data_IF_042664566701
#
_entry.id   IF_042664566701
#
_cell.length_a   1.000
_cell.length_b   1.000
_cell.length_c   1.000
_cell.angle_alpha   90.00
_cell.angle_beta   90.00
_cell.angle_gamma   90.00
#
_symmetry.space_group_name_H-M   'P 1'
#
loop_
_entity.id
_entity.type
_entity.pdbx_description
1 polymer ?
#
# COMPACT_ATOMS: atom_id res chain seq x y z
N UNK A 1 6.59 15.28 5.53
CA UNK A 1 6.32 14.39 4.56
C UNK A 1 5.37 13.38 4.08
N UNK A 2 5.21 13.30 2.95
CA UNK A 2 3.94 12.30 3.26
C UNK A 2 3.74 10.81 1.97
N UNK A 3 3.59 10.00 2.30
CA UNK A 3 3.93 8.61 1.13
C UNK A 3 2.83 7.90 1.30
N UNK A 4 2.55 7.92 -0.16
CA UNK A 4 1.63 7.20 -0.88
C UNK A 4 1.52 5.22 -0.63
N UNK A 5 0.81 4.68 0.22
CA UNK A 5 -0.07 3.73 0.08
C UNK A 5 -0.79 2.71 -0.94
N UNK A 6 -0.30 1.75 -2.02
CA UNK A 6 -0.62 1.38 -3.43
C UNK A 6 -1.21 -0.24 -2.95
N UNK A 7 -2.40 -0.19 -2.82
CA UNK A 7 -2.46 -2.20 -3.65
C UNK A 7 -2.96 -2.48 -5.10
N UNK A 8 -2.06 -3.04 -5.28
CA UNK A 8 -2.19 -3.24 -6.91
C UNK A 8 -3.08 -4.50 -7.38
N UNK A 9 -4.41 -4.57 -7.59
CA UNK A 9 -5.21 -5.15 -8.03
C UNK A 9 -5.04 -5.51 -9.46
N UNK A 10 -5.84 -6.80 -9.60
CA UNK A 10 -6.26 -6.90 -11.46
C UNK A 10 -6.96 -5.83 -12.31
N UNK A 11 -7.63 -5.26 -11.57
CA UNK A 11 -8.86 -3.87 -12.00
C UNK A 11 -9.11 -3.05 -11.43
N UNK A 12 -8.09 -2.90 -10.26
CA UNK A 12 -8.11 -1.65 -9.17
C UNK A 12 -7.07 -1.28 -8.68
N UNK A 13 -6.94 -0.05 -8.36
CA UNK A 13 -5.48 0.12 -7.54
C UNK A 13 -5.70 0.71 -6.48
N UNK A 14 -5.97 0.21 -5.12
CA UNK A 14 -6.62 1.03 -3.95
C UNK A 14 -5.35 2.07 -3.66
N UNK A 15 -5.42 3.48 -3.39
CA UNK A 15 -4.72 4.24 -2.65
C UNK A 15 -5.19 4.72 -1.50
N UNK A 16 -3.75 4.67 -0.89
CA UNK A 16 -3.70 5.34 0.92
C UNK A 16 -2.44 6.51 1.18
N UNK A 17 -2.80 7.25 1.76
CA UNK A 17 -1.70 8.67 2.08
C UNK A 17 -0.99 8.40 3.66
N UNK A 18 -0.28 8.62 3.85
CA UNK A 18 -0.04 8.57 5.29
C UNK A 18 -0.09 10.64 5.78
N UNK A 19 -0.52 10.77 7.03
CA UNK A 19 -0.50 12.03 7.54
C UNK A 19 1.13 12.48 7.71
N UNK A 20 0.83 13.52 7.82
CA UNK A 20 2.20 14.37 7.66
C UNK A 20 3.24 14.05 8.78
N UNK A 21 2.76 13.75 10.03
CA UNK A 21 3.90 12.97 10.90
C UNK A 21 4.29 11.37 10.44
N UNK A 22 3.64 11.09 9.72
CA UNK A 22 4.07 9.42 9.24
C UNK A 22 3.55 8.84 10.43
N UNK A 23 2.59 8.62 10.71
CA UNK A 23 2.20 7.86 12.08
C UNK A 23 0.88 7.33 11.67
N UNK A 24 -0.33 7.55 11.09
CA UNK A 24 -1.14 6.78 10.47
C UNK A 24 -1.31 6.88 8.72
N UNK A 25 -2.31 6.25 8.54
CA UNK A 25 -2.20 5.92 6.77
C UNK A 25 -3.73 6.20 6.92
N UNK A 26 -4.50 6.49 5.44
CA UNK A 26 -5.65 6.57 5.03
C UNK A 26 -5.94 6.19 4.12
N UNK A 27 -7.14 5.61 3.46
CA UNK A 27 -7.92 5.29 2.26
C UNK A 27 -7.71 6.83 1.53
N UNK A 28 -8.09 6.77 0.20
CA UNK A 28 -7.96 7.90 -0.70
C UNK A 28 -8.87 7.71 -1.72
N UNK A 29 -8.42 6.71 -2.68
CA UNK A 29 -8.80 6.71 -3.57
C UNK A 29 -9.03 5.21 -4.53
N UNK A 30 -9.86 3.87 -4.85
CA UNK A 30 -9.78 3.20 -5.70
C UNK A 30 -9.76 3.80 -7.24
N UNK A 31 -8.47 3.88 -7.70
CA UNK A 31 -8.23 4.04 -9.42
C UNK A 31 -8.70 2.81 -10.22
N UNK A 32 -10.07 2.73 -10.86
CA UNK A 32 -10.56 1.37 -11.49
C UNK A 32 -9.96 1.78 -12.94
N UNK A 33 -9.81 0.20 -13.42
CA UNK A 33 -9.49 0.12 -14.56
C UNK A 33 -10.54 -0.79 -15.89
N UNK A 34 -10.75 -0.48 -16.71
CA UNK A 34 -11.84 -1.45 -17.22
C UNK A 34 -10.86 -2.94 -18.04
N UNK A 35 -9.89 -2.36 -18.20
CA UNK A 35 -9.00 -3.41 -19.12
C UNK A 35 -8.11 -3.52 -18.27
N UNK A 36 -6.84 -4.46 -18.19
CA UNK A 36 -5.37 -4.58 -17.41
C UNK A 36 -4.50 -4.10 -17.82
N UNK A 37 -4.47 -3.61 -19.33
CA UNK A 37 -4.10 -3.21 -20.27
C UNK A 37 -3.74 -1.78 -20.41
N UNK A 38 -4.72 -1.29 -19.96
CA UNK A 38 -4.71 0.30 -19.37
C UNK A 38 -4.41 0.98 -18.53
N UNK A 39 -2.85 0.73 -17.99
CA UNK A 39 -2.15 1.15 -17.42
C UNK A 39 -2.15 2.83 -17.22
N UNK A 40 -1.33 3.17 -18.55
CA UNK A 40 -1.41 4.76 -18.96
C UNK A 40 -1.54 5.58 -17.71
N UNK A 41 -3.34 5.60 -18.08
CA UNK A 41 -4.59 6.34 -17.31
C UNK A 41 -4.23 6.48 -15.91
N UNK A 42 -4.44 4.87 -14.78
CA UNK A 42 -3.77 4.19 -13.60
C UNK A 42 -2.89 4.76 -12.84
N UNK A 43 -1.78 5.05 -13.73
CA UNK A 43 -0.28 5.96 -13.78
C UNK A 43 0.07 6.99 -13.75
N UNK A 44 -0.97 7.97 -14.16
CA UNK A 44 -1.45 9.00 -14.40
C UNK A 44 -1.97 9.71 -13.36
N UNK A 45 -3.33 9.21 -13.40
CA UNK A 45 -4.08 9.22 -11.73
C UNK A 45 -3.00 9.23 -10.38
N UNK A 46 -2.27 8.32 -10.64
CA UNK A 46 -1.67 8.38 -8.79
C UNK A 46 -0.46 8.75 -9.54
N UNK A 47 0.64 9.36 -10.28
CA UNK A 47 0.95 10.35 -10.33
C UNK A 47 0.08 12.26 -9.90
N UNK A 48 -0.81 12.25 -10.41
CA UNK A 48 -1.84 13.42 -9.78
C UNK A 48 -1.79 13.15 -8.15
N UNK A 49 -2.13 12.14 -7.65
CA UNK A 49 -2.11 11.91 -6.35
C UNK A 49 -0.97 12.20 -6.00
N UNK A 50 0.01 11.90 -6.75
CA UNK A 50 1.27 11.93 -5.63
C UNK A 50 1.68 13.66 -5.52
N UNK A 51 1.35 14.47 -6.68
CA UNK A 51 1.23 15.62 -6.80
C UNK A 51 0.98 16.28 -5.73
N UNK A 52 -0.85 16.08 -5.63
CA UNK A 52 -1.75 16.65 -4.80
C UNK A 52 -1.66 16.39 -2.77
N UNK A 53 -0.84 15.04 -2.96
CA UNK A 53 -0.20 15.08 -1.72
C UNK A 53 1.19 15.37 -1.18
N UNK A 54 2.10 15.91 -2.47
CA UNK A 54 3.19 16.37 -2.04
C UNK A 54 3.81 14.68 -1.32
N UNK A 55 3.78 13.75 -2.11
CA UNK A 55 4.04 12.34 -1.84
C UNK A 55 5.62 12.31 -2.55
N UNK A 56 6.27 11.56 -1.28
CA UNK A 56 8.31 11.41 -1.70
C UNK A 56 8.34 9.71 -1.22
N UNK A 57 7.54 9.49 -1.48
CA UNK A 57 7.74 7.67 -1.47
C UNK A 57 6.83 7.15 -2.03
N UNK A 58 6.24 6.22 -2.59
CA UNK A 58 5.50 5.16 -2.58
C UNK A 58 5.95 3.70 -2.40
N UNK A 59 4.82 3.19 -1.43
CA UNK A 59 4.74 1.93 -0.64
C UNK A 59 3.46 1.21 -1.15
N UNK A 60 4.72 0.06 -2.15
CA UNK A 60 3.36 -0.70 -2.87
C UNK A 60 3.80 -2.15 -2.46
N UNK A 61 2.19 -2.76 -2.34
CA UNK A 61 2.33 -4.14 -2.14
C UNK A 61 2.96 -5.28 -2.96
N UNK A 62 3.46 -6.19 -2.27
CA UNK A 62 4.02 -7.34 -2.60
C UNK A 62 3.19 -8.43 -2.64
N UNK A 63 2.46 -9.26 -2.97
CA UNK A 63 1.64 -10.68 -2.57
C UNK A 63 2.73 -11.65 -2.97
N UNK A 64 3.87 -11.71 -1.59
CA UNK A 64 4.09 -13.22 -1.67
C UNK A 64 3.48 -14.23 -1.01
N UNK A 65 3.95 -15.33 -1.60
CA UNK A 65 3.36 -16.90 -1.23
C UNK A 65 3.80 -16.85 0.16
N UNK A 66 3.41 -17.67 1.24
CA UNK A 66 3.32 -18.15 2.39
C UNK A 66 5.14 -18.81 2.19
N UNK A 67 5.80 -19.60 1.25
CA UNK A 67 6.83 -20.53 1.17
C UNK A 67 8.23 -19.16 0.42
N UNK A 68 7.34 -18.01 0.71
CA UNK A 68 8.18 -17.30 0.15
C UNK A 68 8.58 -16.88 -1.10
N UNK A 69 8.19 -17.77 -1.74
CA UNK A 69 8.36 -17.37 -3.60
C UNK A 69 7.30 -16.61 -3.92
N UNK A 70 7.66 -16.04 -5.42
CA UNK A 70 6.99 -15.21 -5.93
C UNK A 70 6.30 -15.70 -6.99
N UNK A 71 4.72 -15.21 -7.00
CA UNK A 71 3.62 -15.54 -8.19
C UNK A 71 4.03 -14.72 -9.08
N UNK A 72 2.81 -15.07 -10.42
CA UNK A 72 2.38 -14.28 -11.38
C UNK A 72 2.10 -12.65 -10.85
N UNK A 73 1.40 -12.80 -9.67
CA UNK A 73 0.72 -11.46 -9.06
C UNK A 73 1.90 -10.45 -8.70
N UNK A 74 2.82 -10.94 -8.02
CA UNK A 74 4.37 -10.82 -7.70
C UNK A 74 5.33 -9.54 -8.68
N UNK A 75 4.96 -10.87 -9.71
CA UNK A 75 5.75 -9.91 -10.58
C UNK A 75 4.82 -8.83 -11.33
N UNK A 76 4.08 -8.96 -11.56
CA UNK A 76 2.92 -8.02 -11.95
C UNK A 76 3.26 -6.47 -11.00
N UNK A 77 3.50 -6.55 -9.35
CA UNK A 77 3.44 -5.34 -8.74
C UNK A 77 4.54 -4.80 -9.11
N UNK A 78 5.54 -5.56 -9.34
CA UNK A 78 7.35 -5.32 -9.00
C UNK A 78 7.20 -4.43 -10.45
N UNK A 79 6.85 -5.24 -11.66
CA UNK A 79 6.46 -4.17 -13.19
C UNK A 79 6.03 -2.94 -12.54
N UNK A 80 4.56 -3.04 -12.27
CA UNK A 80 3.92 -1.72 -11.65
C UNK A 80 4.82 -0.88 -11.27
N UNK A 81 5.54 -1.47 -10.41
CA UNK A 81 6.77 -0.46 -9.24
C UNK A 81 7.36 0.35 -10.41
N UNK A 82 8.26 -0.63 -10.88
CA UNK A 82 9.00 0.39 -12.05
C UNK A 82 9.08 1.32 -13.25
N UNK A 83 7.15 0.57 -13.34
CA UNK A 83 6.67 1.91 -14.08
C UNK A 83 6.48 3.10 -13.51
N UNK A 84 6.12 3.17 -12.37
CA UNK A 84 5.94 4.31 -11.45
C UNK A 84 6.70 4.95 -11.03
N UNK A 85 8.37 4.27 -10.81
CA UNK A 85 9.57 5.21 -10.44
C UNK A 85 9.97 5.38 -12.06
N UNK A 86 9.82 5.05 -12.92
CA UNK A 86 10.05 6.07 -14.35
C UNK A 86 9.17 7.01 -15.21
N UNK A 87 7.79 6.83 -14.31
CA UNK A 87 7.42 7.97 -14.62
C UNK A 87 7.16 9.19 -13.87
N UNK A 88 7.52 9.01 -12.27
CA UNK A 88 7.03 10.18 -11.31
C UNK A 88 8.68 10.54 -11.18
N UNK A 89 9.80 9.49 -11.06
CA UNK A 89 10.73 9.69 -10.44
C UNK A 89 11.04 9.30 -8.87
N UNK A 90 9.76 9.40 -8.30
CA UNK A 90 10.03 8.91 -6.97
C UNK A 90 9.92 7.00 -6.51
N UNK A 91 10.85 7.35 -5.36
CA UNK A 91 11.38 5.85 -4.98
C UNK A 91 9.93 5.29 -4.78
N UNK A 92 10.16 3.64 -4.76
CA UNK A 92 8.75 3.06 -4.93
C UNK A 92 9.34 1.76 -3.68
N UNK A 93 8.71 1.53 -2.90
CA UNK A 93 9.26 0.27 -1.35
C UNK A 93 8.14 -0.83 -2.03
N UNK A 94 8.60 -1.66 -1.85
CA UNK A 94 7.99 -3.02 -2.23
C UNK A 94 7.89 -3.76 -0.82
N UNK A 95 6.25 -3.43 0.00
CA UNK A 95 6.22 -4.42 1.36
C UNK A 95 5.23 -5.71 0.95
N UNK A 96 5.88 -6.68 1.62
CA UNK A 96 5.12 -7.94 1.83
C UNK A 96 4.03 -8.11 2.44
N UNK A 97 2.97 -8.02 2.48
CA UNK A 97 1.33 -7.90 2.25
C UNK A 97 1.20 -9.58 3.01
N UNK A 98 1.73 -10.66 3.09
CA UNK A 98 1.62 -11.77 3.64
C UNK A 98 1.16 -11.55 5.41
N UNK A 99 1.17 -10.91 6.23
CA UNK A 99 0.67 -10.53 7.35
C UNK A 99 -0.54 -9.28 7.55
N UNK A 100 -0.89 -8.53 6.29
CA UNK A 100 -1.53 -7.97 6.49
C UNK A 100 -3.25 -8.41 6.41
N UNK A 101 -3.70 -9.33 6.08
CA UNK A 101 -4.79 -9.94 5.57
C UNK A 101 -5.01 -10.33 6.80
N UNK A 102 -4.06 -10.91 7.36
CA UNK A 102 -4.78 -11.66 9.07
C UNK A 102 -5.05 -10.53 10.10
N UNK A 103 -3.98 -10.07 9.97
CA UNK A 103 -4.29 -8.49 10.94
C UNK A 103 -5.17 -7.57 10.96
N UNK A 104 -5.64 -7.54 9.43
CA UNK A 104 -7.15 -6.84 9.24
C UNK A 104 -8.23 -7.39 9.34
N UNK A 105 -8.48 -9.04 9.38
CA UNK A 105 -9.10 -9.78 9.19
C UNK A 105 -9.74 -9.83 11.13
N UNK A 106 -8.39 -9.47 12.00
CA UNK A 106 -8.51 -9.05 13.58
C UNK A 106 -9.37 -8.12 13.87
N UNK A 107 -8.07 -6.58 13.37
CA UNK A 107 -9.14 -5.80 13.73
C UNK A 107 -10.34 -5.46 13.15
N UNK A 108 -11.13 -5.33 12.37
CA UNK A 108 -12.24 -5.67 12.24
C UNK A 108 -13.35 -6.43 13.00
N UNK A 109 -12.68 -7.49 13.60
CA UNK A 109 -13.68 -8.47 14.51
C UNK A 109 -13.47 -7.69 15.99
N UNK A 110 -12.63 -7.24 16.20
CA UNK A 110 -12.51 -6.32 16.98
C UNK A 110 -13.34 -4.89 17.32
N UNK A 111 -13.11 -4.61 16.03
CA UNK A 111 -14.25 -2.97 15.97
C UNK A 111 -15.35 -3.53 15.73
N UNK A 112 -15.97 -4.97 15.74
CA UNK A 112 -17.54 -5.09 15.45
C UNK A 112 -17.91 -4.84 14.15
N UNK A 113 -17.59 -5.05 12.90
CA UNK A 113 -17.63 -5.23 11.76
C UNK A 113 -18.29 -6.46 11.31
N UNK A 114 -19.79 -6.64 10.63
CA UNK A 114 -20.37 -7.50 10.46
C UNK A 114 -19.36 -8.81 9.66
N UNK A 115 -19.40 -10.17 9.69
CA UNK A 115 -18.51 -10.66 8.54
C UNK A 115 -19.01 -10.80 6.80
N UNK A 116 -20.16 -10.04 6.96
CA UNK A 116 -20.59 -10.12 5.89
C UNK A 116 -19.99 -8.37 5.00
N UNK A 117 -19.60 -7.53 5.50
CA UNK A 117 -19.58 -6.52 5.38
C UNK A 117 -17.38 -6.28 5.29
N UNK A 118 -17.25 -7.31 6.07
CA UNK A 118 -15.68 -6.92 6.07
C UNK A 118 -15.24 -7.47 4.79
N UNK A 119 -15.09 -8.46 3.59
CA UNK A 119 -15.02 -8.36 2.29
C UNK A 119 -14.98 -7.12 1.38
N UNK A 120 -15.76 -6.31 1.44
CA UNK A 120 -15.95 -5.12 0.89
C UNK A 120 -15.23 -3.79 1.86
N UNK A 121 -15.08 -4.14 2.84
CA UNK A 121 -14.24 -2.87 3.40
C UNK A 121 -13.11 -3.21 3.78
N UNK A 122 -12.51 -4.77 3.37
CA UNK A 122 -11.22 -5.11 3.27
C UNK A 122 -10.16 -4.71 1.95
N UNK A 123 -11.15 -4.95 0.86
CA UNK A 123 -10.61 -4.22 -0.53
C UNK A 123 -10.59 -2.57 -0.37
N UNK A 124 -11.61 -1.93 0.15
CA UNK A 124 -11.31 -0.50 0.15
C UNK A 124 -10.32 0.08 1.15
N UNK A 125 -9.48 -0.68 2.05
CA UNK A 125 -8.82 -0.67 3.25
C UNK A 125 -7.13 -1.38 3.02
N UNK A 126 -7.30 -2.49 1.87
CA UNK A 126 -5.79 -2.81 1.70
C UNK A 126 -4.68 -1.81 1.30
N UNK A 127 -5.32 -0.97 0.52
CA UNK A 127 -3.89 0.20 0.58
C UNK A 127 -3.55 0.99 1.85
N UNK A 128 -4.12 0.76 2.50
CA UNK A 128 -4.00 1.77 3.77
C UNK A 128 -3.34 0.63 4.90
N UNK A 129 -3.84 -0.44 5.21
CA UNK A 129 -3.12 -1.51 5.96
C UNK A 129 -1.65 -1.86 5.44
N UNK A 130 -1.79 -1.77 3.84
CA UNK A 130 -0.25 -2.19 3.36
C UNK A 130 0.88 -0.62 4.03
N UNK A 131 0.19 0.36 3.55
CA UNK A 131 0.87 1.55 4.52
C UNK A 131 1.16 1.82 5.95
N UNK A 132 0.32 1.07 6.93
CA UNK A 132 0.27 1.52 8.16
C UNK A 132 1.15 0.24 8.46
N UNK A 133 1.59 -0.36 7.68
CA UNK A 133 1.65 -1.90 8.56
C UNK A 133 3.90 -1.51 8.09
N UNK A 134 3.50 -0.55 6.94
CA UNK A 134 5.30 0.22 6.26
C UNK A 134 5.63 1.41 7.72
N UNK A 135 4.38 2.28 7.87
CA UNK A 135 4.89 3.29 9.23
C UNK A 135 4.78 2.54 10.17
N UNK A 136 4.67 1.41 10.59
CA UNK A 136 4.53 0.66 11.74
C UNK A 136 6.45 0.17 12.10
N UNK A 137 6.59 -0.56 11.17
CA UNK A 137 8.03 -0.54 11.16
C UNK A 137 9.26 0.42 11.02
N UNK A 138 8.90 1.61 10.54
CA UNK A 138 9.63 2.73 10.60
C UNK A 138 9.41 3.29 12.14
N UNK A 139 8.38 3.07 12.60
CA UNK A 139 8.24 3.55 14.15
C UNK A 139 8.96 2.76 15.07
N UNK A 140 9.28 1.51 14.79
CA UNK A 140 10.04 0.66 15.56
C UNK A 140 11.15 0.68 15.25
N UNK A 141 12.02 0.69 14.42
CA UNK A 141 13.18 0.97 13.38
C UNK A 141 13.72 2.41 14.85
N UNK A 142 13.11 3.40 15.16
CA UNK A 142 13.90 4.62 15.47
C UNK A 142 13.75 4.19 16.63
N UNK A 143 12.91 3.77 17.23
CA UNK A 143 12.86 3.66 18.94
C UNK A 143 14.15 1.99 19.60
N UNK A 144 14.98 1.36 18.41
CA UNK A 144 15.10 0.44 18.76
C UNK A 144 16.92 1.17 18.40
N UNK A 145 17.16 2.09 17.20
CA UNK A 145 17.87 3.19 16.99
C UNK A 145 18.33 3.90 18.51
N UNK A 146 17.32 4.66 19.18
CA UNK A 146 17.63 5.38 20.15
C UNK A 146 17.84 4.38 21.45
N UNK A 147 18.40 3.20 21.34
CA UNK A 147 18.27 2.38 22.84
C UNK A 147 19.22 1.73 22.33
N UNK A 148 20.07 1.65 21.19
CA UNK A 148 21.41 1.16 21.48
C UNK A 148 22.45 2.78 21.23
N UNK A 149 21.74 3.61 21.17
CA UNK A 149 23.08 5.26 21.09
C UNK A 149 23.18 5.56 22.75
N UNK A 150 22.28 4.81 23.60
CA UNK A 150 22.04 4.99 25.23
C UNK A 150 23.41 3.99 26.04
#
# INVERSE_FOLDING_TARGET
>A
MRILGLDYGSRTVGVAVSDPLGITAQPVEIVRRKEENKLRRTLARIEELAGEYQAELFVLGLPKNMNSTLGERAEKSLEFGRMLERRTGLPVVMWDERLTTVAANRAMIEGGVRREERGQHVDALAAALILQGYLDSLGTQKSADAENEE
#
